data_IF_558662606791
#
_entry.id   IF_558662606791
#
_cell.length_a   1.000
_cell.length_b   1.000
_cell.length_c   1.000
_cell.angle_alpha   90.00
_cell.angle_beta   90.00
_cell.angle_gamma   90.00
#
_symmetry.space_group_name_H-M   'P 1'
#
loop_
_entity.id
_entity.type
_entity.pdbx_description
1 polymer ?
#
# COMPACT_ATOMS: atom_id res chain seq x y z
N UNK A 1 -7.16 -5.80 -14.53
CA UNK A 1 -8.16 -5.62 -15.11
C UNK A 1 -9.06 -4.74 -14.64
N UNK A 2 -10.14 -4.05 -15.46
CA UNK A 2 -10.63 -3.04 -14.72
C UNK A 2 -12.24 -3.71 -14.94
N UNK A 3 -12.70 -3.76 -13.90
CA UNK A 3 -14.24 -4.28 -13.80
C UNK A 3 -14.70 -3.80 -15.29
N UNK A 4 -16.10 -5.00 -15.83
CA UNK A 4 -16.76 -4.49 -17.14
C UNK A 4 -18.03 -3.88 -16.68
N UNK A 5 -18.10 -3.81 -15.20
CA UNK A 5 -19.44 -3.24 -14.90
C UNK A 5 -18.95 -1.46 -14.28
N UNK A 6 -18.20 -1.27 -14.16
CA UNK A 6 -17.07 0.21 -12.93
C UNK A 6 -18.03 1.20 -13.57
N UNK A 7 -19.03 1.45 -14.86
CA UNK A 7 -19.63 2.61 -15.19
C UNK A 7 -21.07 2.41 -14.55
N UNK A 8 -21.28 1.06 -14.64
CA UNK A 8 -22.82 1.01 -13.84
C UNK A 8 -22.63 1.03 -12.41
N UNK A 9 -21.31 0.58 -11.35
CA UNK A 9 -21.66 0.39 -10.30
C UNK A 9 -20.08 0.69 -9.79
N UNK A 10 -19.54 2.05 -9.59
CA UNK A 10 -18.52 2.34 -9.22
C UNK A 10 -18.61 1.92 -7.48
N UNK A 11 -17.19 1.40 -7.45
CA UNK A 11 -16.91 1.05 -6.30
C UNK A 11 -16.72 2.09 -5.62
N UNK A 12 -17.80 1.83 -4.44
CA UNK A 12 -17.73 2.81 -3.14
C UNK A 12 -17.02 2.75 -2.25
N UNK A 13 -16.68 1.21 -1.55
CA UNK A 13 -15.87 1.02 -0.87
C UNK A 13 -14.28 0.63 -1.24
N UNK A 14 -13.31 1.41 -0.69
CA UNK A 14 -11.96 1.24 -0.72
C UNK A 14 -11.04 1.04 0.09
N UNK A 15 -10.26 -0.25 0.32
CA UNK A 15 -8.86 -0.49 0.95
C UNK A 15 -7.56 0.05 0.45
N UNK A 16 -6.64 0.91 0.28
CA UNK A 16 -5.71 0.85 0.48
C UNK A 16 -4.55 -0.13 1.26
N UNK A 17 -3.81 -0.75 0.37
CA UNK A 17 -3.28 -1.97 1.16
C UNK A 17 -1.85 -1.12 1.61
N UNK A 18 -1.17 -1.89 2.26
CA UNK A 18 0.47 -1.40 2.64
C UNK A 18 1.66 -1.35 1.54
N UNK A 19 1.52 -0.56 0.83
CA UNK A 19 2.50 0.12 -0.35
C UNK A 19 3.90 -0.54 0.10
N UNK A 20 4.77 -1.05 -0.73
CA UNK A 20 5.66 -2.15 -0.63
C UNK A 20 7.03 -1.43 -1.90
N UNK A 21 8.35 -1.03 -1.18
CA UNK A 21 9.03 -0.13 -1.70
C UNK A 21 10.04 -1.85 -2.08
N UNK A 22 9.83 -1.43 -3.20
CA UNK A 22 10.66 -2.20 -4.10
C UNK A 22 11.62 -2.07 -4.86
N UNK A 23 12.29 -0.81 -4.33
CA UNK A 23 13.76 -0.21 -5.34
C UNK A 23 14.93 -0.73 -4.71
N UNK A 24 16.13 -0.73 -5.68
CA UNK A 24 17.46 -1.04 -5.12
C UNK A 24 17.97 0.28 -5.19
N UNK A 25 17.47 1.52 -4.83
CA UNK A 25 18.18 2.66 -5.07
C UNK A 25 18.75 3.13 -3.69
N UNK A 26 20.09 3.71 -3.87
CA UNK A 26 20.72 4.34 -2.60
C UNK A 26 19.67 5.99 -2.45
N UNK A 27 19.29 5.30 -0.87
CA UNK A 27 18.47 6.76 -0.77
C UNK A 27 19.31 7.65 -0.25
N UNK A 28 18.78 8.49 -1.53
CA UNK A 28 19.31 10.31 -1.51
C UNK A 28 18.65 10.84 -0.59
N UNK A 29 18.93 11.69 0.88
CA UNK A 29 18.12 12.95 1.12
C UNK A 29 18.57 13.96 0.48
N UNK A 30 18.01 14.91 -0.25
CA UNK A 30 18.87 16.00 -0.58
C UNK A 30 19.99 15.96 -1.69
N UNK A 31 19.88 15.01 -2.32
CA UNK A 31 21.15 14.36 -3.11
C UNK A 31 22.57 13.83 -2.71
N UNK A 32 22.31 14.01 -1.18
CA UNK A 32 23.42 13.36 0.08
C UNK A 32 23.36 12.19 0.06
N UNK A 33 23.98 10.86 -0.33
CA UNK A 33 23.68 9.33 -0.31
C UNK A 33 23.64 9.39 1.21
N UNK A 34 22.82 8.69 2.04
CA UNK A 34 22.92 8.28 3.40
C UNK A 34 23.57 7.09 3.38
N UNK A 35 24.83 7.37 3.59
CA UNK A 35 25.61 6.14 4.07
C UNK A 35 25.14 5.45 5.45
N UNK A 36 24.33 4.55 5.09
CA UNK A 36 23.41 3.71 6.38
C UNK A 36 24.12 2.72 6.54
N UNK A 37 24.56 2.36 7.30
CA UNK A 37 25.72 1.01 7.96
C UNK A 37 24.89 -0.31 8.26
N UNK A 38 23.49 0.18 8.23
CA UNK A 38 22.83 -1.14 9.00
C UNK A 38 21.19 -1.46 7.94
N UNK A 39 21.34 -2.31 7.47
CA UNK A 39 19.86 -3.56 6.49
C UNK A 39 18.72 -3.04 7.41
N UNK A 40 18.47 -2.86 8.59
CA UNK A 40 17.53 -2.63 9.52
C UNK A 40 16.58 -1.85 9.35
N UNK A 41 17.83 -1.01 9.65
CA UNK A 41 17.33 1.01 9.21
C UNK A 41 16.58 1.33 8.40
N UNK A 42 17.57 0.60 7.43
CA UNK A 42 16.46 1.04 5.94
C UNK A 42 15.75 0.07 5.36
N UNK A 43 15.10 -0.77 5.98
CA UNK A 43 14.01 -1.68 6.03
C UNK A 43 12.97 -1.09 6.65
N UNK A 44 13.21 -0.36 8.12
CA UNK A 44 11.95 0.74 8.86
C UNK A 44 11.76 1.89 8.32
N UNK A 45 12.93 2.46 7.61
CA UNK A 45 13.10 3.50 6.65
C UNK A 45 11.61 3.53 5.37
N UNK A 46 12.31 2.54 4.74
CA UNK A 46 11.52 1.94 3.09
C UNK A 46 10.15 1.71 3.80
N UNK A 47 9.47 1.19 4.94
CA UNK A 47 8.32 0.74 5.15
C UNK A 47 7.82 1.94 5.72
N UNK A 48 8.11 3.03 6.62
CA UNK A 48 7.85 4.18 6.52
C UNK A 48 7.46 5.20 5.57
N UNK A 49 8.69 5.13 4.63
CA UNK A 49 8.04 5.94 4.02
C UNK A 49 6.88 5.52 3.12
N UNK A 50 6.83 4.07 2.10
CA UNK A 50 6.09 3.50 1.37
C UNK A 50 4.41 3.99 2.53
N UNK A 51 4.42 3.52 3.69
CA UNK A 51 3.39 4.14 4.69
C UNK A 51 3.04 5.42 4.71
N UNK A 52 3.88 6.22 4.02
CA UNK A 52 3.62 7.62 4.15
C UNK A 52 3.15 7.78 2.93
N UNK A 53 3.38 7.50 1.58
CA UNK A 53 2.88 7.48 0.41
C UNK A 53 1.89 6.79 0.51
N UNK A 54 1.59 5.88 0.93
CA UNK A 54 0.27 5.25 1.41
C UNK A 54 -1.11 5.47 1.92
N UNK A 55 -0.73 6.92 2.76
CA UNK A 55 -1.65 7.65 3.79
C UNK A 55 -1.87 9.27 2.30
N UNK A 56 -0.67 9.58 2.01
CA UNK A 56 -1.04 10.82 1.00
C UNK A 56 -1.83 10.19 0.02
N UNK A 57 -1.91 8.94 -1.06
CA UNK A 57 -2.66 8.96 -1.67
C UNK A 57 -3.91 8.49 -0.94
N UNK A 58 -4.40 7.44 -0.01
CA UNK A 58 -5.35 7.01 0.42
C UNK A 58 -6.30 8.69 1.05
N UNK A 59 -5.18 10.01 1.00
CA UNK A 59 -6.04 10.88 1.64
C UNK A 59 -6.43 11.73 -0.16
N UNK A 60 -5.91 11.54 -0.85
CA UNK A 60 -6.01 11.75 -2.55
C UNK A 60 -7.48 11.07 -2.75
N UNK A 61 -7.80 10.06 -2.50
CA UNK A 61 -8.76 8.54 -2.64
C UNK A 61 -10.07 9.70 -1.85
N UNK A 62 -9.51 9.85 -0.82
CA UNK A 62 -11.30 10.42 0.50
C UNK A 62 -11.53 11.50 -0.04
N UNK A 63 -10.78 12.67 -1.06
CA UNK A 63 -11.06 13.87 -1.79
C UNK A 63 -12.26 13.24 -2.88
N UNK A 64 -12.37 12.57 -3.10
CA UNK A 64 -13.64 11.72 -4.12
C UNK A 64 -14.15 10.82 -3.82
N UNK A 65 -15.40 10.64 -4.22
CA UNK A 65 -17.32 9.87 -3.87
C UNK A 65 -16.63 8.66 -3.59
N UNK A 66 -15.30 8.44 -2.67
CA UNK A 66 -15.06 7.31 -1.76
C UNK A 66 -15.33 7.15 -0.71
N UNK A 67 -15.67 5.72 0.05
CA UNK A 67 -15.42 5.38 1.26
C UNK A 67 -14.21 4.70 1.21
N UNK A 68 -13.21 5.19 2.14
CA UNK A 68 -11.81 4.86 2.30
C UNK A 68 -12.12 3.73 3.87
N UNK A 69 -11.44 2.76 3.32
CA UNK A 69 -11.28 1.56 4.77
C UNK A 69 -10.24 2.51 5.67
N UNK A 70 -10.21 2.69 7.02
CA UNK A 70 -9.13 3.06 7.50
C UNK A 70 -7.97 2.19 7.82
N UNK A 71 -6.82 2.96 7.90
CA UNK A 71 -5.43 2.33 7.00
C UNK A 71 -5.50 1.35 8.50
N UNK A 72 -5.66 1.84 9.97
CA UNK A 72 -5.55 0.65 11.10
C UNK A 72 -6.35 -0.14 10.89
N UNK A 73 -7.61 -0.11 10.64
CA UNK A 73 -8.99 -1.61 10.34
C UNK A 73 -7.88 -2.65 9.68
N UNK A 74 -7.64 -1.60 7.63
CA UNK A 74 -6.80 -2.77 7.27
C UNK A 74 -5.47 -3.53 8.09
N UNK A 75 -4.75 -2.90 8.63
CA UNK A 75 -3.37 -2.67 9.65
C UNK A 75 -3.93 -4.10 10.27
N UNK A 76 -4.59 -4.11 11.15
CA UNK A 76 -5.50 -5.01 12.03
C UNK A 76 -5.93 -6.05 11.20
N UNK A 77 -6.15 -5.90 10.42
CA UNK A 77 -7.38 -7.34 10.02
C UNK A 77 -6.09 -8.14 9.52
N UNK A 78 -4.78 -7.54 8.63
CA UNK A 78 -3.97 -8.14 8.24
C UNK A 78 -2.92 -8.99 8.77
N UNK A 79 -2.88 -8.14 10.04
CA UNK A 79 -2.45 -9.29 11.13
C UNK A 79 -3.07 -10.39 11.78
N UNK A 80 -4.31 -10.38 11.83
CA UNK A 80 -4.95 -11.02 12.56
C UNK A 80 -4.74 -12.62 11.33
N UNK A 81 -4.92 -11.97 10.08
CA UNK A 81 -4.72 -13.23 8.99
C UNK A 81 -3.22 -13.64 9.42
N UNK A 82 -2.42 -13.31 9.95
CA UNK A 82 -0.52 -13.43 9.53
C UNK A 82 -0.06 -13.09 8.83
N UNK A 83 -0.24 -12.35 8.23
CA UNK A 83 0.46 -11.48 7.12
C UNK A 83 0.98 -9.88 7.16
N UNK A 84 2.23 -9.98 7.09
CA UNK A 84 3.26 -9.82 8.04
C UNK A 84 4.02 -9.11 6.43
N UNK A 85 4.38 -9.71 5.55
CA UNK A 85 5.41 -9.56 4.75
C UNK A 85 4.60 -9.33 3.10
N UNK A 86 4.63 -8.75 2.45
CA UNK A 86 4.72 -8.57 0.41
C UNK A 86 4.16 -10.05 0.37
N UNK A 87 5.49 -10.75 0.16
CA UNK A 87 5.00 -12.15 -0.26
C UNK A 87 3.53 -12.73 0.36
N UNK A 88 3.36 -13.01 1.68
CA UNK A 88 2.38 -13.28 2.01
C UNK A 88 1.49 -12.23 1.41
N UNK A 89 0.83 -10.91 1.73
CA UNK A 89 0.12 -10.47 1.20
C UNK A 89 -0.78 -10.87 -0.32
N UNK A 90 0.97 -10.77 -1.26
CA UNK A 90 0.57 -11.18 -2.76
C UNK A 90 -0.03 -12.67 -2.74
N UNK A 91 0.57 -13.66 -2.22
CA UNK A 91 -0.07 -14.88 -1.95
C UNK A 91 -1.84 -15.12 -2.08
N UNK A 92 -2.24 -13.87 -1.15
CA UNK A 92 -3.43 -13.65 -0.79
C UNK A 92 -4.45 -13.10 -2.41
N UNK A 93 -5.02 -14.13 -2.65
CA UNK A 93 -6.51 -13.86 -3.71
C UNK A 93 -7.14 -12.28 -3.27
N UNK A 94 -7.06 -11.10 -4.11
CA UNK A 94 -7.59 -10.01 -4.17
C UNK A 94 -9.32 -10.05 -3.64
N UNK A 95 -9.83 -11.11 -4.43
CA UNK A 95 -11.48 -11.34 -3.28
C UNK A 95 -10.99 -11.65 -2.15
N UNK A 96 -10.58 -12.12 -1.84
CA UNK A 96 -10.14 -13.03 -0.36
C UNK A 96 -10.19 -11.64 0.51
N UNK A 97 -8.81 -10.72 0.27
CA UNK A 97 -8.82 -9.38 0.55
C UNK A 97 -10.02 -8.59 0.82
N UNK A 98 -11.00 -8.66 -0.34
CA UNK A 98 -11.57 -7.68 -0.72
C UNK A 98 -12.68 -8.13 0.56
N UNK A 99 -12.94 -9.45 1.25
CA UNK A 99 -14.17 -10.04 1.71
C UNK A 99 -13.61 -9.63 3.05
N UNK A 100 -12.47 -9.71 3.63
CA UNK A 100 -12.55 -9.63 4.96
C UNK A 100 -12.55 -8.12 5.34
N UNK A 101 -11.88 -7.37 4.19
CA UNK A 101 -11.68 -5.83 4.62
C UNK A 101 -13.08 -5.74 4.30
N UNK A 102 -14.01 -6.01 4.23
CA UNK A 102 -15.51 -5.96 3.56
C UNK A 102 -15.73 -4.14 2.29
N UNK A 103 -14.11 -4.37 1.17
CA UNK A 103 -14.12 -3.85 0.41
C UNK A 103 -14.49 -3.95 -1.07
N UNK A 104 -15.03 -3.20 -1.91
CA UNK A 104 -15.25 -3.40 -3.23
C UNK A 104 -13.73 -3.46 -4.09
N UNK A 105 -13.07 -2.80 -3.56
CA UNK A 105 -11.78 -2.47 -4.24
C UNK A 105 -10.81 -2.46 -3.09
N UNK A 106 -9.70 -3.18 -4.17
CA UNK A 106 -8.18 -3.07 -3.07
C UNK A 106 -7.21 -2.28 -3.91
N UNK A 107 -6.65 -1.57 -3.77
CA UNK A 107 -5.82 -1.17 -4.00
C UNK A 107 -4.20 -1.05 -3.71
N UNK A 108 -3.47 -2.06 -4.79
CA UNK A 108 -1.88 -2.14 -4.30
C UNK A 108 -1.14 -0.85 -4.51
N UNK A 109 0.23 -1.16 -3.95
CA UNK A 109 1.28 0.52 -4.75
C UNK A 109 2.30 -0.05 -4.40
N UNK A 110 3.21 -0.03 -5.22
CA UNK A 110 4.90 -0.18 -5.20
C UNK A 110 5.33 0.89 -5.27
N UNK A 111 6.13 0.96 -4.60
CA UNK A 111 7.31 2.17 -4.86
C UNK A 111 8.76 2.08 -5.79
N UNK A 112 8.39 2.34 -6.83
CA UNK A 112 9.55 1.95 -7.89
C UNK A 112 10.65 3.28 -7.74
N UNK A 113 11.87 2.76 -7.28
CA UNK A 113 12.97 4.15 -7.49
C UNK A 113 13.33 4.65 -8.75
N UNK A 114 12.18 5.86 -9.23
CA UNK A 114 12.77 6.35 -10.79
C UNK A 114 14.21 7.18 -10.50
N UNK A 115 15.54 7.22 -10.73
CA UNK A 115 16.43 8.30 -11.22
C UNK A 115 16.16 9.01 -12.74
N UNK A 116 15.92 10.06 -12.38
CA UNK A 116 15.60 11.02 -13.38
C UNK A 116 16.71 11.73 -13.49
#
# INVERSE_FOLDING_TARGET
>A
MVAGDYQERPPRKIAGLPFVNNGEGDYLINKIPLKILDNENLNKWSWTHANRVRRAVAGELATREFIIVPILTIDAVLATHGITDKEKLNAVPPDELGRWLKADTVVYGELLNYEA
#
